data_IF_832493563102
#
_entry.id   IF_832493563102
#
_cell.length_a   1.000
_cell.length_b   1.000
_cell.length_c   1.000
_cell.angle_alpha   90.00
_cell.angle_beta   90.00
_cell.angle_gamma   90.00
#
_symmetry.space_group_name_H-M   'P 1'
#
loop_
_entity.id
_entity.type
_entity.pdbx_description
1 polymer ?
#
# COMPACT_ATOMS: atom_id res chain seq x y z
N UNK A 1 42.97 43.94 -11.36
CA UNK A 1 41.41 44.08 -11.01
C UNK A 1 41.58 42.16 -11.94
N UNK A 2 42.25 41.59 -12.24
CA UNK A 2 42.35 40.29 -12.96
C UNK A 2 43.59 39.74 -12.25
N UNK A 3 44.47 40.00 -10.43
CA UNK A 3 44.73 39.50 -9.75
C UNK A 3 43.96 38.88 -8.94
N UNK A 4 43.21 39.55 -8.56
CA UNK A 4 42.13 39.27 -7.51
C UNK A 4 40.88 37.74 -7.47
N UNK A 5 40.87 37.31 -9.01
CA UNK A 5 40.64 35.86 -9.24
C UNK A 5 41.22 34.93 -9.59
N UNK A 6 42.78 34.95 -9.11
CA UNK A 6 43.39 33.86 -9.40
C UNK A 6 44.10 33.57 -7.39
N UNK A 7 43.27 34.44 -6.20
CA UNK A 7 43.70 33.88 -5.11
C UNK A 7 42.65 32.86 -4.53
N UNK A 8 40.88 33.02 -5.53
CA UNK A 8 39.94 32.07 -5.06
C UNK A 8 39.98 30.83 -5.40
N UNK A 9 41.29 30.58 -6.80
CA UNK A 9 41.44 29.06 -7.19
C UNK A 9 42.26 28.65 -6.45
N UNK A 10 43.11 29.04 -5.13
CA UNK A 10 44.58 28.13 -4.86
C UNK A 10 43.59 27.23 -3.27
N UNK A 11 42.42 27.66 -3.14
CA UNK A 11 41.31 26.46 -2.22
C UNK A 11 40.69 25.30 -2.56
N UNK A 12 41.30 24.86 -3.85
CA UNK A 12 40.71 23.78 -4.10
C UNK A 12 41.41 22.51 -3.66
N UNK A 13 40.80 22.35 -2.19
CA UNK A 13 41.59 21.12 -1.64
C UNK A 13 40.55 19.59 -2.14
N UNK A 14 40.52 19.49 -3.27
CA UNK A 14 40.04 18.38 -3.91
C UNK A 14 40.08 16.87 -3.05
N UNK A 15 39.16 16.61 -3.32
CA UNK A 15 38.82 15.14 -2.40
C UNK A 15 39.75 13.80 -2.59
N UNK A 16 40.54 12.53 -1.81
CA UNK A 16 41.32 12.08 -2.07
C UNK A 16 40.08 11.09 -2.73
N UNK A 17 40.98 9.79 -3.49
CA UNK A 17 40.09 8.81 -4.46
C UNK A 17 40.10 7.81 -2.72
N UNK A 18 40.61 7.65 -1.89
CA UNK A 18 40.03 6.69 -0.86
C UNK A 18 38.95 7.46 -0.24
N UNK A 19 38.75 8.78 -0.11
CA UNK A 19 37.50 9.08 0.67
C UNK A 19 36.36 9.22 -0.05
N UNK A 20 36.61 9.26 -1.50
CA UNK A 20 35.17 8.88 -2.30
C UNK A 20 35.18 7.16 -2.02
N UNK A 21 36.04 6.76 -2.00
CA UNK A 21 36.03 5.03 -2.52
C UNK A 21 35.46 4.55 -1.11
N UNK A 22 35.56 4.98 0.28
CA UNK A 22 35.23 4.82 1.64
C UNK A 22 33.25 4.92 1.71
N UNK A 23 33.00 6.74 0.88
CA UNK A 23 31.73 6.75 0.69
C UNK A 23 31.02 6.21 -0.16
N UNK A 24 31.33 5.84 -0.94
CA UNK A 24 30.55 4.13 -2.13
C UNK A 24 30.23 3.85 -1.42
N UNK A 25 31.42 2.41 -0.57
CA UNK A 25 31.33 1.10 -0.17
C UNK A 25 30.43 1.61 1.04
N UNK A 26 30.36 2.60 1.16
CA UNK A 26 29.07 2.75 2.73
C UNK A 26 27.85 2.79 2.00
N UNK A 27 27.89 3.74 1.20
CA UNK A 27 26.26 3.91 0.63
C UNK A 27 26.34 2.70 -0.34
N UNK A 28 26.99 1.32 -0.45
CA UNK A 28 26.50 0.53 -1.20
C UNK A 28 26.11 -0.56 -0.23
N UNK A 29 26.88 -0.80 0.92
CA UNK A 29 26.63 -1.41 2.37
C UNK A 29 24.70 -0.79 2.65
N UNK A 30 24.46 0.43 2.83
CA UNK A 30 23.21 0.62 2.77
C UNK A 30 22.17 0.11 2.13
N UNK A 31 22.73 0.97 1.34
CA UNK A 31 22.00 0.29 -0.07
C UNK A 31 21.41 -1.34 -0.44
N UNK A 32 22.07 -1.70 0.36
CA UNK A 32 21.50 -3.17 0.13
C UNK A 32 20.77 -3.86 1.31
N UNK A 33 21.00 -3.21 2.49
CA UNK A 33 19.93 -3.22 3.54
C UNK A 33 18.90 -3.16 3.51
N UNK A 34 18.51 -1.84 2.70
CA UNK A 34 17.42 -0.84 2.38
C UNK A 34 16.46 -1.70 1.52
N UNK A 35 16.99 -2.37 0.11
CA UNK A 35 16.31 -3.56 -0.60
C UNK A 35 15.87 -4.57 -0.12
N UNK A 36 16.73 -5.03 1.23
CA UNK A 36 16.13 -6.66 1.39
C UNK A 36 15.50 -5.86 2.50
N UNK A 37 14.77 -5.08 3.30
CA UNK A 37 14.03 -4.57 4.44
C UNK A 37 12.50 -4.65 3.66
N UNK A 38 12.61 -3.96 2.52
CA UNK A 38 11.03 -3.43 1.77
C UNK A 38 10.30 -4.25 1.00
N UNK A 39 11.47 -5.66 0.72
CA UNK A 39 11.02 -6.84 0.06
C UNK A 39 9.73 -7.77 1.31
N UNK A 40 9.97 -7.55 3.04
CA UNK A 40 8.79 -8.62 3.32
C UNK A 40 7.70 -7.27 3.59
N UNK A 41 8.09 -5.98 3.21
CA UNK A 41 6.64 -5.46 3.51
C UNK A 41 5.99 -4.77 3.14
N UNK A 42 6.32 -4.90 1.56
CA UNK A 42 5.09 -4.90 0.45
C UNK A 42 3.85 -5.94 0.66
N UNK A 43 4.36 -7.59 0.67
CA UNK A 43 3.12 -8.13 1.33
C UNK A 43 2.62 -8.24 2.55
N UNK A 44 3.01 -8.16 2.92
CA UNK A 44 2.32 -7.56 4.46
C UNK A 44 1.15 -6.28 4.32
N UNK A 45 1.81 -5.28 3.42
CA UNK A 45 0.88 -3.93 3.49
C UNK A 45 -0.15 -4.44 2.35
N UNK A 46 0.03 -5.23 1.25
CA UNK A 46 -0.69 -5.40 0.78
C UNK A 46 -2.51 -6.58 1.46
N UNK A 47 -1.29 -7.37 2.11
CA UNK A 47 -2.19 -8.13 2.96
C UNK A 47 -3.34 -7.67 3.86
N UNK A 48 -2.56 -6.38 4.57
CA UNK A 48 -3.42 -5.71 5.78
C UNK A 48 -4.44 -4.61 4.57
N UNK A 49 -4.28 -4.02 3.23
CA UNK A 49 -4.97 -3.74 2.51
C UNK A 49 -6.69 -4.42 2.04
N UNK A 50 -5.82 -5.62 1.82
CA UNK A 50 -7.47 -6.67 1.41
C UNK A 50 -8.07 -6.98 2.71
N UNK A 51 -7.65 -7.21 4.10
CA UNK A 51 -8.33 -7.50 5.00
C UNK A 51 -9.25 -6.07 5.50
N UNK A 52 -8.64 -5.28 5.19
CA UNK A 52 -9.29 -3.81 5.93
C UNK A 52 -10.12 -3.75 5.16
N UNK A 53 -10.22 -3.81 3.65
CA UNK A 53 -11.56 -3.71 2.97
C UNK A 53 -12.06 -4.15 3.01
N UNK A 54 -12.11 -5.73 3.13
CA UNK A 54 -12.98 -6.61 3.46
C UNK A 54 -13.72 -6.57 4.85
N UNK A 55 -13.31 -6.23 5.85
CA UNK A 55 -13.75 -5.83 7.24
C UNK A 55 -14.72 -4.56 7.31
N UNK A 56 -14.29 -3.42 6.06
CA UNK A 56 -14.95 -1.88 5.72
C UNK A 56 -16.44 -2.65 4.59
N UNK A 57 -16.20 -3.67 3.97
CA UNK A 57 -17.34 -3.70 3.53
C UNK A 57 -18.51 -4.46 4.55
N UNK A 58 -17.94 -5.38 5.25
CA UNK A 58 -18.76 -6.12 6.46
C UNK A 58 -19.18 -4.71 7.17
N UNK A 59 -18.60 -4.32 7.57
CA UNK A 59 -19.10 -3.51 8.28
C UNK A 59 -20.63 -2.35 7.62
N UNK A 60 -20.23 -2.43 6.25
CA UNK A 60 -20.93 -1.09 5.50
C UNK A 60 -22.57 -2.03 5.48
N UNK A 61 -22.19 -3.48 4.81
CA UNK A 61 -23.22 -4.33 4.58
C UNK A 61 -24.20 -4.43 5.88
N UNK A 62 -23.91 -4.36 7.23
CA UNK A 62 -24.34 -4.58 8.27
C UNK A 62 -25.48 -3.59 8.92
N UNK A 63 -24.52 -2.12 8.37
CA UNK A 63 -25.53 -0.83 8.48
C UNK A 63 -26.57 -0.82 7.53
N UNK A 64 -26.19 -1.29 6.34
CA UNK A 64 -26.92 -1.48 5.24
C UNK A 64 -28.71 -2.15 5.75
N UNK A 65 -28.12 -3.06 6.25
CA UNK A 65 -29.27 -4.47 6.57
C UNK A 65 -30.19 -4.14 7.71
N UNK A 66 -29.02 -2.99 8.82
CA UNK A 66 -30.07 -2.88 10.52
C UNK A 66 -31.13 -1.45 9.61
N UNK A 67 -31.01 -0.96 8.52
CA UNK A 67 -31.55 0.46 7.91
C UNK A 67 -33.00 -0.73 6.52
N UNK A 68 -32.03 -1.22 5.79
CA UNK A 68 -32.91 -1.71 4.96
C UNK A 68 -33.27 -3.30 5.29
N UNK A 69 -33.48 -4.15 6.15
CA UNK A 69 -33.41 -5.37 5.94
C UNK A 69 -32.58 -6.27 5.33
N UNK A 70 -32.26 -5.77 4.17
CA UNK A 70 -31.50 -7.01 2.84
C UNK A 70 -30.20 -5.86 2.59
N UNK A 71 -29.51 -6.96 1.92
CA UNK A 71 -28.04 -6.91 1.67
C UNK A 71 -28.10 -6.55 0.22
N UNK A 72 -27.04 -5.60 0.17
CA UNK A 72 -26.70 -5.23 -1.47
C UNK A 72 -25.18 -5.40 -2.01
N UNK A 73 -25.29 -5.12 -3.68
CA UNK A 73 -24.09 -5.11 -3.92
C UNK A 73 -23.31 -3.85 -3.78
N UNK A 74 -21.94 -4.07 -4.12
CA UNK A 74 -20.92 -2.78 -4.24
C UNK A 74 -21.84 -1.42 -4.72
N UNK A 75 -22.28 -1.39 -5.34
CA UNK A 75 -23.05 -0.18 -6.30
C UNK A 75 -24.16 0.56 -5.35
N UNK A 76 -24.95 -0.60 -4.74
CA UNK A 76 -25.49 -0.43 -3.56
C UNK A 76 -25.07 0.37 -2.35
N UNK A 77 -24.11 -0.41 -1.93
CA UNK A 77 -23.81 0.43 -0.24
C UNK A 77 -22.99 1.68 -0.99
N UNK A 78 -22.34 1.92 -2.05
CA UNK A 78 -21.99 3.44 -2.44
C UNK A 78 -23.37 4.20 -2.82
N UNK A 79 -24.58 4.07 -2.97
CA UNK A 79 -26.02 4.81 -3.30
C UNK A 79 -26.40 5.18 -2.07
N UNK A 80 -26.20 3.81 -1.18
CA UNK A 80 -26.41 4.34 0.65
C UNK A 80 -25.58 5.23 1.32
N UNK A 81 -24.88 5.34 0.46
CA UNK A 81 -23.53 6.67 1.28
C UNK A 81 -22.49 5.93 2.51
N UNK A 82 -22.40 4.53 2.59
CA UNK A 82 -22.12 3.56 3.35
C UNK A 82 -20.50 3.44 2.47
N UNK A 83 -20.64 3.43 1.76
CA UNK A 83 -19.02 3.54 1.19
C UNK A 83 -18.90 4.83 0.33
N UNK A 84 -17.72 5.43 -0.10
CA UNK A 84 -17.04 6.16 -0.76
C UNK A 84 -17.05 6.05 -2.06
N UNK A 85 -16.50 4.79 -2.21
CA UNK A 85 -15.91 3.94 -3.74
C UNK A 85 -16.24 2.66 -3.32
N UNK A 86 -16.17 1.85 -5.02
CA UNK A 86 -16.40 0.57 -4.93
C UNK A 86 -15.34 -0.24 -4.40
N UNK A 87 -15.65 -1.47 -3.28
CA UNK A 87 -14.24 -1.74 -3.57
C UNK A 87 -13.72 -2.34 -4.79
N UNK A 88 -12.27 -2.56 -4.56
CA UNK A 88 -11.41 -3.11 -5.62
C UNK A 88 -10.55 -4.44 -5.31
N UNK A 89 -10.37 -4.88 -4.35
CA UNK A 89 -9.82 -6.07 -3.51
C UNK A 89 -10.63 -7.52 -2.99
N UNK A 90 -12.36 -6.84 -2.79
CA UNK A 90 -13.13 -8.02 -2.82
C UNK A 90 -14.45 -7.77 -3.39
N UNK A 91 -14.87 -8.70 -3.74
CA UNK A 91 -16.15 -8.83 -4.77
C UNK A 91 -17.52 -9.13 -3.86
N UNK A 92 -18.04 -8.22 -3.53
CA UNK A 92 -19.47 -8.54 -2.64
C UNK A 92 -20.19 -9.12 -3.99
N UNK A 93 -21.06 -10.51 -3.27
CA UNK A 93 -22.08 -11.44 -4.11
C UNK A 93 -23.50 -11.49 -3.35
N UNK A 94 -24.61 -10.55 -3.82
CA UNK A 94 -25.33 -10.69 -2.74
C UNK A 94 -26.60 -12.07 -3.08
N UNK A 95 -27.08 -12.88 -2.35
CA UNK A 95 -27.69 -14.39 -2.33
C UNK A 95 -28.78 -13.97 -2.09
N UNK A 96 -29.48 -14.40 -3.14
CA UNK A 96 -31.12 -13.94 -3.16
C UNK A 96 -31.73 -15.27 -2.47
N UNK A 97 -33.05 -15.10 -1.40
CA UNK A 97 -33.48 -13.64 -0.84
C UNK A 97 -32.25 -12.87 -0.51
N UNK A 98 -32.05 -11.33 -0.50
CA UNK A 98 -30.60 -10.89 0.11
C UNK A 98 -30.58 -10.39 1.39
N UNK A 99 -30.83 -11.87 1.61
CA UNK A 99 -31.05 -11.94 3.51
C UNK A 99 -29.38 -12.61 3.76
N UNK A 100 -28.46 -12.57 2.67
CA UNK A 100 -27.20 -12.99 2.84
C UNK A 100 -26.38 -12.46 1.72
N UNK A 101 -24.90 -12.50 1.89
CA UNK A 101 -24.05 -12.34 1.12
C UNK A 101 -22.71 -12.76 1.38
N UNK A 102 -22.05 -13.14 -0.34
CA UNK A 102 -20.88 -13.53 -0.35
C UNK A 102 -19.76 -12.46 -0.61
N UNK A 103 -18.55 -12.45 0.01
CA UNK A 103 -17.21 -12.17 0.17
C UNK A 103 -16.48 -12.91 -0.51
N UNK A 104 -15.66 -12.63 -1.35
CA UNK A 104 -14.42 -12.97 -2.20
C UNK A 104 -13.56 -12.19 -2.86
N UNK A 105 -12.36 -12.69 -2.28
CA UNK A 105 -10.62 -11.65 -2.36
C UNK A 105 -10.75 -11.96 -3.81
N UNK A 106 -10.19 -10.41 -4.86
CA UNK A 106 -9.87 -10.73 -5.92
C UNK A 106 -8.96 -11.24 -6.22
N UNK A 107 -8.29 -11.78 -7.89
CA UNK A 107 -6.96 -12.32 -7.35
C UNK A 107 -5.67 -11.78 -6.77
N UNK A 108 -5.37 -10.63 -6.75
CA UNK A 108 -4.36 -9.96 -6.22
C UNK A 108 -4.25 -9.96 -3.87
N UNK A 109 -5.30 -10.48 -4.09
CA UNK A 109 -5.61 -10.58 -2.40
C UNK A 109 -5.34 -12.26 -2.31
N UNK A 110 -6.39 -13.22 -3.38
CA UNK A 110 -6.27 -14.61 -2.92
C UNK A 110 -5.06 -15.45 -3.12
N UNK A 111 -3.73 -14.73 -3.26
CA UNK A 111 -2.63 -15.16 -4.00
C UNK A 111 -1.51 -15.53 -3.02
N UNK A 112 -2.58 -14.56 -1.63
CA UNK A 112 -1.08 -13.80 -0.41
C UNK A 112 -1.12 -14.79 0.52
N UNK A 113 -0.14 -15.53 1.12
CA UNK A 113 0.13 -16.03 1.84
C UNK A 113 -0.26 -15.97 3.42
N UNK A 114 -1.45 -16.58 3.65
CA UNK A 114 -2.24 -16.25 5.38
C UNK A 114 -3.24 -15.40 5.42
N UNK A 115 -3.53 -15.21 4.51
CA UNK A 115 -4.90 -14.29 4.31
C UNK A 115 -6.09 -15.04 4.62
N UNK A 116 -6.76 -14.93 5.26
CA UNK A 116 -8.09 -15.74 5.90
C UNK A 116 -9.20 -15.46 4.64
N UNK A 117 -10.26 -15.93 5.11
CA UNK A 117 -11.23 -15.93 3.98
C UNK A 117 -11.90 -14.35 4.59
N UNK A 118 -12.30 -13.61 3.22
CA UNK A 118 -12.93 -12.48 3.61
C UNK A 118 -14.06 -12.27 4.73
#
# INVERSE_FOLDING_TARGET
>A
MLTKLRAAAADDSGFTLVELLVVIAILGILAGVVVFSVAGVADNSQKSACQTEASTVRTAEEANYAKTKSYTDAAGLVTAKLLTNQPTLVTITPVSPTTSYGLTYVATCSGISGIGNP
#
